data_IF_443877057341
#
_entry.id   IF_443877057341
#
_cell.length_a   1.000
_cell.length_b   1.000
_cell.length_c   1.000
_cell.angle_alpha   90.00
_cell.angle_beta   90.00
_cell.angle_gamma   90.00
#
_symmetry.space_group_name_H-M   'P 1'
#
loop_
_entity.id
_entity.type
_entity.pdbx_description
1 polymer ?
#
# COMPACT_ATOMS: atom_id res chain seq x y z
N UNK A 1 -14.59 17.38 11.24
CA UNK A 1 -13.48 17.31 10.95
C UNK A 1 -12.70 17.40 10.17
N UNK A 2 -11.27 18.33 10.47
CA UNK A 2 -10.28 18.77 9.70
C UNK A 2 -10.80 17.91 8.56
N UNK A 3 -10.92 18.46 7.14
CA UNK A 3 -10.58 17.57 6.10
C UNK A 3 -8.68 17.79 5.67
N UNK A 4 -7.91 16.79 6.28
CA UNK A 4 -6.57 16.74 6.12
C UNK A 4 -6.24 16.99 4.29
N UNK A 5 -5.62 18.14 4.19
CA UNK A 5 -5.67 18.80 2.68
C UNK A 5 -4.52 17.69 2.24
N UNK A 6 -5.12 17.11 0.83
CA UNK A 6 -3.79 15.95 0.57
C UNK A 6 -2.78 17.09 0.04
N UNK A 7 -1.59 16.40 0.24
CA UNK A 7 -0.41 17.10 -0.11
C UNK A 7 -0.47 17.12 -2.00
N UNK A 8 0.11 18.62 -1.83
CA UNK A 8 0.16 18.80 -4.15
C UNK A 8 0.54 17.95 -4.79
N UNK A 9 -0.01 18.32 -6.15
CA UNK A 9 0.80 17.30 -6.76
C UNK A 9 2.85 17.33 -7.41
N UNK A 10 2.59 19.29 -7.13
CA UNK A 10 4.14 19.58 -6.98
C UNK A 10 4.87 18.81 -5.31
N UNK A 11 4.74 18.57 -4.27
CA UNK A 11 4.58 18.64 -3.04
C UNK A 11 5.43 16.61 -3.21
N UNK A 12 4.16 16.00 -4.21
CA UNK A 12 4.35 14.87 -4.19
C UNK A 12 5.31 14.19 -5.37
N UNK A 13 5.56 15.19 -5.97
CA UNK A 13 6.71 15.04 -7.31
C UNK A 13 7.71 15.22 -6.55
N UNK A 14 8.62 16.71 -6.13
CA UNK A 14 9.53 16.41 -5.60
C UNK A 14 9.85 15.57 -4.62
N UNK A 15 9.11 14.76 -3.60
CA UNK A 15 9.11 13.65 -2.61
C UNK A 15 9.51 12.51 -3.49
N UNK A 16 8.83 12.19 -4.46
CA UNK A 16 9.11 11.09 -5.30
C UNK A 16 10.64 10.99 -6.07
N UNK A 17 10.93 12.06 -6.61
CA UNK A 17 12.03 12.13 -7.37
C UNK A 17 13.28 12.32 -6.24
N UNK A 18 12.94 13.02 -4.90
CA UNK A 18 14.12 12.84 -3.97
C UNK A 18 14.18 11.38 -3.17
N UNK A 19 13.18 10.59 -3.32
CA UNK A 19 13.11 9.16 -3.15
C UNK A 19 13.39 8.13 -4.15
N UNK A 20 13.70 8.73 -5.33
CA UNK A 20 14.04 7.68 -6.15
C UNK A 20 12.55 6.44 -6.70
N UNK A 21 11.38 7.28 -6.68
CA UNK A 21 10.13 5.78 -6.64
C UNK A 21 9.48 6.83 -7.77
N UNK A 22 10.19 7.55 -8.66
CA UNK A 22 8.86 8.07 -9.69
C UNK A 22 8.75 6.61 -10.75
N UNK A 23 9.70 5.83 -10.76
CA UNK A 23 9.22 4.38 -11.55
C UNK A 23 8.46 3.60 -11.09
N UNK A 24 8.34 3.18 -9.81
CA UNK A 24 7.40 2.98 -8.82
C UNK A 24 5.84 3.00 -8.75
N UNK A 25 6.29 4.91 -9.07
CA UNK A 25 4.56 5.25 -9.15
C UNK A 25 3.53 5.30 -10.88
N UNK A 26 4.91 5.26 -12.04
CA UNK A 26 5.18 5.15 -13.10
C UNK A 26 4.41 3.70 -13.23
N UNK A 27 5.08 2.71 -12.69
CA UNK A 27 4.18 1.29 -12.62
C UNK A 27 3.00 1.28 -11.98
N UNK A 28 2.71 1.86 -10.99
CA UNK A 28 1.49 1.68 -10.20
C UNK A 28 0.27 2.51 -11.36
N UNK A 29 0.56 3.40 -11.76
CA UNK A 29 -0.40 3.79 -13.04
C UNK A 29 -1.36 3.16 -14.08
N UNK A 30 0.18 2.73 -14.83
CA UNK A 30 0.10 2.00 -16.18
C UNK A 30 -0.92 0.70 -15.18
N UNK A 31 -0.85 -0.29 -14.12
CA UNK A 31 -1.38 -1.21 -13.58
C UNK A 31 -2.62 -0.99 -13.04
N UNK A 32 -2.79 0.19 -12.42
CA UNK A 32 -4.36 1.06 -12.00
C UNK A 32 -5.21 1.16 -13.06
N UNK A 33 -4.65 2.07 -14.31
CA UNK A 33 -4.93 2.36 -15.67
C UNK A 33 -5.64 0.57 -16.46
N UNK A 34 -4.96 -0.61 -16.68
CA UNK A 34 -5.06 -1.37 -17.26
C UNK A 34 -6.22 -2.01 -16.33
N UNK A 35 -6.38 -1.99 -15.16
CA UNK A 35 -7.71 -3.04 -14.38
C UNK A 35 -8.71 -2.23 -14.48
N UNK A 36 -8.57 -0.88 -14.73
CA UNK A 36 -9.48 0.28 -14.72
C UNK A 36 -10.13 -0.11 -16.26
N UNK A 37 -9.44 -0.55 -17.19
CA UNK A 37 -10.04 -0.23 -18.84
C UNK A 37 -10.72 -2.00 -18.88
N UNK A 38 -10.61 -2.95 -17.66
CA UNK A 38 -11.29 -4.21 -17.91
C UNK A 38 -12.16 -3.77 -16.25
N UNK A 39 -12.60 -3.30 -16.03
CA UNK A 39 -13.55 -2.77 -14.74
C UNK A 39 -12.89 -3.40 -13.31
N UNK A 40 -11.86 -3.38 -13.38
CA UNK A 40 -11.31 -4.36 -12.30
C UNK A 40 -11.14 -3.18 -11.03
N UNK A 41 -11.97 -2.95 -10.16
CA UNK A 41 -11.48 -2.20 -8.70
C UNK A 41 -10.10 -2.79 -8.19
N UNK A 42 -9.59 -1.79 -7.92
CA UNK A 42 -8.30 -2.30 -7.09
C UNK A 42 -7.68 -1.16 -5.85
N UNK A 43 -7.05 -1.30 -4.85
CA UNK A 43 -6.68 -0.56 -4.11
C UNK A 43 -5.19 -0.95 -3.93
N UNK A 44 -4.06 0.59 -3.74
CA UNK A 44 -3.03 0.58 -3.37
C UNK A 44 -2.54 0.80 -2.02
N UNK A 45 -1.64 -0.60 -1.51
CA UNK A 45 -1.11 -0.64 -0.40
C UNK A 45 -0.06 -0.16 0.03
N UNK A 46 0.59 -0.89 0.95
CA UNK A 46 2.09 -1.09 1.18
C UNK A 46 3.20 0.18 1.47
N UNK A 47 4.09 0.03 0.96
CA UNK A 47 4.64 1.25 0.68
C UNK A 47 4.58 2.62 -0.22
N UNK A 48 4.20 2.74 -1.12
CA UNK A 48 3.20 3.25 -2.08
C UNK A 48 1.86 4.43 -1.57
N UNK A 49 1.34 3.60 -0.64
CA UNK A 49 0.43 4.19 0.31
C UNK A 49 0.69 5.07 1.47
N UNK A 50 1.79 4.63 1.96
CA UNK A 50 2.37 5.32 2.95
C UNK A 50 3.13 6.43 2.71
N UNK A 51 3.37 6.55 1.79
CA UNK A 51 4.55 8.01 0.95
C UNK A 51 3.04 8.99 0.15
N UNK A 52 2.07 8.37 -0.12
CA UNK A 52 0.86 8.84 -0.19
C UNK A 52 -0.07 10.07 0.88
N UNK A 53 0.35 9.28 2.12
CA UNK A 53 -0.22 9.85 3.55
C UNK A 53 0.92 10.46 3.81
N UNK A 54 1.96 11.24 3.27
CA UNK A 54 2.89 11.95 3.55
C UNK A 54 4.52 11.30 4.36
N UNK A 55 4.54 10.38 4.98
CA UNK A 55 5.67 9.83 5.15
C UNK A 55 6.68 9.35 3.98
N UNK A 56 7.47 10.47 3.69
CA UNK A 56 8.78 10.70 2.64
C UNK A 56 9.58 8.91 3.03
N UNK A 57 9.72 7.89 2.48
CA UNK A 57 9.94 6.83 2.77
C UNK A 57 10.68 6.20 0.99
N UNK A 58 11.46 5.67 1.16
CA UNK A 58 11.74 4.64 -0.36
C UNK A 58 10.94 3.28 0.04
N UNK A 59 10.59 2.87 -1.36
CA UNK A 59 9.51 2.13 -1.44
C UNK A 59 10.36 1.38 -3.38
N UNK A 60 10.32 0.54 -3.50
CA UNK A 60 11.34 -0.08 -4.59
C UNK A 60 9.89 -0.90 -4.86
N UNK A 61 8.55 -1.43 -4.71
CA UNK A 61 7.83 -2.21 -5.10
C UNK A 61 6.04 -1.53 -5.32
N UNK A 62 5.08 -2.13 -5.93
CA UNK A 62 3.57 -2.02 -5.43
C UNK A 62 2.89 -3.18 -4.98
N UNK A 63 2.56 -2.42 -4.07
CA UNK A 63 1.10 -4.16 -3.56
C UNK A 63 -0.03 -3.67 -3.98
N UNK A 64 -0.82 -4.18 -4.94
CA UNK A 64 -2.51 -4.06 -5.23
C UNK A 64 -3.39 -5.05 -4.90
N UNK A 65 -4.02 -4.40 -4.31
CA UNK A 65 -5.33 -5.65 -3.68
C UNK A 65 -6.71 -5.43 -4.96
N UNK A 66 -6.88 -7.07 -5.11
CA UNK A 66 -7.75 -7.00 -6.10
C UNK A 66 -8.53 -7.94 -5.60
N UNK A 67 -10.17 -8.18 -6.54
CA UNK A 67 -11.38 -9.36 -5.61
C UNK A 67 -10.50 -10.60 -5.81
N UNK A 68 -9.88 -10.41 -7.36
CA UNK A 68 -9.39 -11.80 -8.36
C UNK A 68 -7.90 -11.90 -8.63
N UNK A 69 -6.80 -12.45 -8.75
CA UNK A 69 -5.57 -12.30 -8.70
C UNK A 69 -5.67 -12.97 -10.08
N UNK A 70 -5.70 -14.15 -10.38
CA UNK A 70 -5.73 -14.89 -11.26
C UNK A 70 -6.51 -13.89 -12.85
N UNK A 71 -7.34 -13.71 -12.45
CA UNK A 71 -8.12 -12.28 -13.47
C UNK A 71 -7.11 -10.88 -14.00
N UNK A 72 -6.82 -10.03 -12.71
CA UNK A 72 -5.67 -9.31 -12.69
C UNK A 72 -4.64 -9.55 -13.66
N UNK A 73 -3.75 -10.57 -12.97
CA UNK A 73 -2.28 -11.02 -13.56
C UNK A 73 -2.97 -11.46 -15.53
N UNK A 74 -3.68 -11.86 -15.80
CA UNK A 74 -3.97 -12.22 -17.13
C UNK A 74 -4.35 -11.37 -17.48
N UNK A 75 -5.09 -9.99 -17.02
CA UNK A 75 -5.18 -8.55 -18.06
C UNK A 75 -3.85 -7.71 -18.01
N UNK A 76 -3.09 -7.86 -17.13
CA UNK A 76 -1.58 -7.15 -16.63
C UNK A 76 -1.04 -7.91 -17.48
N UNK A 77 -0.47 -9.09 -18.20
CA UNK A 77 0.04 -9.23 -18.87
C UNK A 77 -0.33 -9.95 -20.05
N UNK A 78 -1.63 -9.39 -20.65
CA UNK A 78 -2.32 -10.18 -21.97
C UNK A 78 -1.44 -9.37 -23.13
N UNK A 79 -0.88 -8.20 -22.74
CA UNK A 79 -0.47 -7.94 -23.94
C UNK A 79 1.49 -8.33 -24.46
N UNK A 80 1.68 -9.15 -25.50
CA UNK A 80 2.47 -9.91 -25.18
C UNK A 80 3.92 -9.40 -25.57
N UNK A 81 3.65 -7.79 -26.23
CA UNK A 81 5.09 -7.15 -26.37
C UNK A 81 4.89 -5.66 -25.55
N UNK A 82 3.83 -6.13 -24.28
CA UNK A 82 4.00 -5.05 -23.58
C UNK A 82 4.70 -4.80 -22.32
N UNK A 83 4.61 -4.10 -21.12
CA UNK A 83 5.56 -3.93 -20.60
C UNK A 83 5.79 -4.03 -19.22
N UNK A 84 4.25 -5.21 -19.16
CA UNK A 84 4.87 -5.70 -17.76
C UNK A 84 4.46 -7.43 -17.92
N UNK A 85 5.25 -7.93 -17.91
CA UNK A 85 5.38 -9.59 -17.29
C UNK A 85 5.30 -10.47 -16.11
N UNK A 86 4.87 -11.55 -16.64
CA UNK A 86 4.95 -12.82 -15.00
C UNK A 86 6.52 -12.64 -14.63
N UNK A 87 6.77 -12.85 -13.25
CA UNK A 87 8.09 -13.39 -12.93
C UNK A 87 7.90 -14.81 -12.55
N UNK A 88 8.97 -15.55 -13.60
CA UNK A 88 8.91 -16.82 -13.44
C UNK A 88 9.46 -17.14 -11.73
N UNK A 89 8.64 -18.50 -11.35
CA UNK A 89 8.62 -18.99 -10.00
C UNK A 89 7.79 -18.19 -9.28
N UNK A 90 7.14 -16.48 -9.22
CA UNK A 90 6.30 -16.27 -8.66
C UNK A 90 5.03 -16.12 -9.26
N UNK A 91 3.69 -16.41 -8.45
CA UNK A 91 2.80 -17.03 -8.83
C UNK A 91 1.25 -15.55 -8.56
N UNK A 92 2.03 -14.33 -7.84
CA UNK A 92 1.47 -13.45 -7.65
C UNK A 92 2.04 -12.40 -7.92
N UNK A 93 2.98 -12.25 -8.58
CA UNK A 93 3.80 -11.22 -9.12
C UNK A 93 4.43 -10.92 -10.59
N UNK A 94 4.19 -9.61 -10.82
CA UNK A 94 4.37 -9.01 -12.70
C UNK A 94 5.82 -7.74 -11.95
N UNK A 95 6.25 -7.63 -13.44
CA UNK A 95 7.24 -6.85 -13.44
C UNK A 95 7.01 -5.74 -14.44
N UNK A 96 7.19 -4.18 -14.43
CA UNK A 96 7.31 -3.28 -15.25
C UNK A 96 8.70 -3.34 -15.46
N UNK A 97 9.12 -3.67 -16.71
CA UNK A 97 10.31 -3.81 -17.06
C UNK A 97 10.70 -2.05 -17.65
N UNK A 98 10.03 -1.31 -18.02
CA UNK A 98 10.68 -0.09 -18.04
C UNK A 98 10.69 0.50 -17.14
N UNK A 99 10.33 0.37 -15.79
CA UNK A 99 11.16 0.98 -15.01
C UNK A 99 12.01 -0.61 -13.67
N UNK A 100 11.52 -1.62 -14.14
CA UNK A 100 11.80 -2.71 -13.19
C UNK A 100 11.16 -2.56 -11.89
N UNK A 101 9.92 -2.23 -11.69
CA UNK A 101 9.16 -1.96 -10.68
C UNK A 101 8.67 -3.51 -10.48
N UNK A 102 8.48 -4.29 -9.25
CA UNK A 102 7.66 -5.14 -8.85
C UNK A 102 7.01 -4.77 -8.33
N UNK A 103 5.49 -5.54 -9.12
CA UNK A 103 4.18 -5.08 -8.71
C UNK A 103 3.33 -6.56 -8.11
N UNK A 104 3.06 -6.51 -6.77
CA UNK A 104 2.20 -7.49 -5.95
C UNK A 104 1.23 -7.19 -6.22
N UNK A 105 0.37 -8.65 -6.78
CA UNK A 105 -0.82 -8.37 -6.97
C UNK A 105 -1.77 -9.38 -5.48
N UNK A 106 -2.45 -8.63 -4.88
CA UNK A 106 -2.67 -9.56 -3.50
C UNK A 106 -4.18 -9.66 -2.91
N UNK A 107 -4.50 -10.37 -2.78
CA UNK A 107 -6.25 -11.30 -3.05
C UNK A 107 -6.93 -10.10 -1.82
N UNK A 108 -8.16 -9.45 -2.22
CA UNK A 108 -8.86 -9.19 -1.32
C UNK A 108 -9.62 -9.98 -0.24
N UNK A 109 -10.01 -9.80 1.00
CA UNK A 109 -10.60 -10.39 1.86
C UNK A 109 -9.83 -11.68 2.27
N UNK A 110 -8.00 -11.58 2.23
CA UNK A 110 -7.43 -12.54 2.55
C UNK A 110 -6.18 -12.19 3.50
N UNK A 111 -5.99 -12.95 4.37
CA UNK A 111 -4.64 -12.69 5.37
C UNK A 111 -3.70 -13.90 4.81
N UNK A 112 -2.39 -13.60 4.17
CA UNK A 112 -1.46 -14.11 3.51
C UNK A 112 -0.06 -14.65 4.36
N UNK A 113 -0.16 -13.76 5.33
CA UNK A 113 1.03 -14.06 6.36
C UNK A 113 0.90 -14.77 7.34
N UNK A 114 1.37 -15.95 8.08
CA UNK A 114 1.31 -16.66 9.28
C UNK A 114 1.69 -15.36 10.39
N UNK A 115 0.69 -15.87 11.14
CA UNK A 115 0.74 -14.90 12.41
C UNK A 115 -0.13 -13.41 12.40
N UNK A 116 -0.73 -13.22 10.82
CA UNK A 116 -1.29 -12.15 10.63
C UNK A 116 -2.91 -12.71 10.86
N UNK A 117 -3.78 -11.23 11.36
CA UNK A 117 -5.13 -11.74 11.33
C UNK A 117 -5.72 -10.87 10.52
N UNK A 118 -5.53 -9.05 10.38
CA UNK A 118 -5.91 -8.37 9.61
C UNK A 118 -6.23 -8.87 7.84
N UNK A 119 -7.39 -9.04 7.19
CA UNK A 119 -7.68 -9.24 5.84
C UNK A 119 -7.29 -7.86 5.04
N UNK A 120 -6.85 -7.86 4.09
CA UNK A 120 -7.05 -6.90 2.91
C UNK A 120 -8.07 -6.63 2.92
N UNK A 121 -7.84 -5.44 2.57
CA UNK A 121 -10.06 -4.42 2.29
C UNK A 121 -10.03 -4.69 0.82
N UNK A 122 -11.58 -5.16 1.01
CA UNK A 122 -12.25 -5.22 -0.19
C UNK A 122 -12.09 -3.36 -1.35
N UNK A 123 -11.81 -3.70 -2.50
CA UNK A 123 -11.59 -2.52 -3.39
C UNK A 123 -13.42 -2.62 -3.92
N UNK A 124 -13.62 -1.27 -4.13
CA UNK A 124 -15.10 -1.30 -4.67
C UNK A 124 -15.39 -0.15 -5.36
N UNK A 125 -13.80 0.53 -6.15
CA UNK A 125 -13.91 2.02 -6.84
C UNK A 125 -13.22 1.08 -7.79
N UNK A 126 -14.02 1.31 -9.17
CA UNK A 126 -13.31 1.20 -10.67
C UNK A 126 -12.60 2.52 -10.60
N UNK A 127 -11.11 2.67 -11.04
CA UNK A 127 -10.85 3.99 -11.65
C UNK A 127 -9.12 3.79 -12.00
N UNK A 128 -9.01 5.05 -13.23
CA UNK A 128 -7.64 4.90 -14.14
C UNK A 128 -6.43 5.69 -13.16
N UNK A 129 -7.39 6.07 -11.93
CA UNK A 129 -6.31 6.97 -10.93
C UNK A 129 -5.96 5.85 -9.35
N UNK A 130 -4.72 6.10 -9.06
CA UNK A 130 -4.38 5.24 -7.93
C UNK A 130 -5.31 5.23 -6.93
N UNK A 131 -6.19 4.45 -6.56
CA UNK A 131 -7.36 4.07 -5.01
C UNK A 131 -6.11 3.61 -4.09
N UNK A 132 -6.06 5.03 -3.50
CA UNK A 132 -5.35 4.34 -1.86
C UNK A 132 -5.84 4.00 -1.46
N UNK A 133 -5.40 3.33 -0.19
CA UNK A 133 -5.98 2.30 0.84
C UNK A 133 -6.63 3.50 1.90
N UNK A 134 -7.60 3.54 2.11
CA UNK A 134 -7.60 3.79 3.49
C UNK A 134 -6.90 4.26 4.46
N UNK A 135 -6.49 5.39 5.64
CA UNK A 135 -5.14 4.94 6.37
C UNK A 135 -5.52 4.28 7.46
N UNK A 136 -6.71 4.17 7.92
CA UNK A 136 -6.95 3.38 9.63
C UNK A 136 -6.58 2.17 8.89
N UNK A 137 -7.44 1.37 7.62
CA UNK A 137 -7.03 0.53 7.04
C UNK A 137 -5.13 0.13 6.67
N UNK A 138 -4.70 0.82 6.44
CA UNK A 138 -3.35 0.78 6.06
C UNK A 138 -2.60 0.67 7.37
N UNK A 139 -2.86 1.77 8.28
CA UNK A 139 -2.50 1.35 10.05
C UNK A 139 -2.61 -0.05 10.31
N UNK A 140 -3.79 -0.43 10.14
CA UNK A 140 -4.31 -2.08 10.43
C UNK A 140 -3.16 -3.22 9.95
N UNK A 141 -3.18 -2.97 8.60
CA UNK A 141 -2.27 -3.61 7.76
C UNK A 141 -0.79 -3.90 8.39
N UNK A 142 -0.58 -2.46 8.62
CA UNK A 142 1.19 -2.72 8.68
C UNK A 142 1.50 -3.05 10.48
N UNK A 143 0.72 -2.94 11.32
CA UNK A 143 0.79 -3.57 12.71
C UNK A 143 0.47 -4.45 12.69
N UNK A 144 -0.38 -5.22 11.95
CA UNK A 144 -0.33 -6.68 12.02
C UNK A 144 0.50 -7.24 11.41
N UNK A 145 1.21 -6.82 10.15
CA UNK A 145 2.26 -7.79 9.61
C UNK A 145 3.28 -7.24 10.84
N UNK A 146 3.99 -6.03 11.33
CA UNK A 146 4.65 -6.17 12.38
C UNK A 146 4.40 -7.03 13.51
N UNK A 147 3.15 -7.58 14.18
CA UNK A 147 3.26 -7.97 15.06
C UNK A 147 3.27 -9.68 15.21
N UNK A 148 2.90 -10.16 13.70
CA UNK A 148 2.96 -11.07 12.89
C UNK A 148 4.69 -11.43 12.60
N UNK A 149 5.91 -10.46 12.57
CA UNK A 149 7.62 -10.91 12.79
C UNK A 149 8.11 -9.40 12.70
N UNK A 150 7.71 -9.05 14.40
CA UNK A 150 8.84 -7.69 14.50
C UNK A 150 10.57 -7.63 14.27
N UNK A 151 10.83 -8.64 14.20
CA UNK A 151 12.23 -8.40 13.94
C UNK A 151 12.14 -8.21 12.33
N UNK A 152 11.55 -8.62 11.16
CA UNK A 152 11.22 -8.34 9.87
C UNK A 152 10.47 -7.48 9.75
N UNK A 153 9.69 -6.79 10.44
CA UNK A 153 8.81 -6.00 9.79
C UNK A 153 8.76 -4.60 10.93
N UNK A 154 10.22 -4.30 11.42
CA UNK A 154 10.60 -3.28 12.10
C UNK A 154 9.84 -2.04 11.12
N UNK A 155 10.27 -1.95 10.25
CA UNK A 155 9.70 -1.16 9.65
C UNK A 155 8.22 -0.43 9.14
N UNK A 156 7.45 -1.70 9.34
CA UNK A 156 6.19 -1.30 9.51
C UNK A 156 5.47 -0.56 10.79
N UNK A 157 6.00 -1.11 11.88
CA UNK A 157 5.80 -0.10 12.75
C UNK A 157 6.70 1.17 12.79
N UNK A 158 7.92 1.20 12.10
CA UNK A 158 7.96 3.03 12.07
C UNK A 158 7.05 3.82 10.96
N UNK A 159 6.95 2.85 9.97
CA UNK A 159 5.80 3.79 9.51
C UNK A 159 4.26 3.93 9.94
N UNK A 160 4.01 3.44 10.71
CA UNK A 160 2.69 3.88 11.40
C UNK A 160 3.50 4.60 12.69
N UNK A 161 4.50 5.00 13.14
CA UNK A 161 4.75 5.68 14.10
C UNK A 161 5.07 7.42 13.38
N UNK A 162 5.36 7.08 12.22
CA UNK A 162 5.37 8.36 11.19
C UNK A 162 4.26 8.79 10.83
N UNK A 163 3.39 7.58 10.31
CA UNK A 163 1.40 8.54 10.01
C UNK A 163 1.24 9.06 11.09
N UNK A 164 1.01 8.26 12.25
CA UNK A 164 -0.03 9.16 14.04
C UNK A 164 0.92 10.56 14.05
N UNK A 165 2.41 10.79 14.15
CA UNK A 165 3.22 11.79 14.18
C UNK A 165 2.49 13.08 12.82
N UNK A 166 2.89 12.64 11.82
CA UNK A 166 2.85 13.41 10.39
C UNK A 166 1.21 13.97 10.45
N UNK A 167 -0.19 12.92 10.61
CA UNK A 167 -1.10 12.77 10.29
C UNK A 167 -1.46 13.42 11.51
N UNK A 168 -1.47 13.54 12.95
CA UNK A 168 -1.97 13.96 13.90
C UNK A 168 -3.08 13.09 14.48
N UNK A 169 -2.72 11.49 14.18
CA UNK A 169 -4.21 10.43 14.43
C UNK A 169 -4.44 10.46 15.41
N UNK A 170 -5.60 10.50 15.70
CA UNK A 170 -6.25 10.63 17.31
C UNK A 170 -6.59 8.91 17.94
N UNK A 171 -6.09 8.96 19.40
CA UNK A 171 -6.18 8.23 20.07
C UNK A 171 -6.84 7.09 20.00
N UNK A 172 -8.07 7.58 19.06
CA UNK A 172 -9.71 6.83 18.81
C UNK A 172 -9.77 6.46 17.76
N UNK A 173 -8.44 6.14 16.87
CA UNK A 173 -8.99 5.88 15.39
C UNK A 173 -9.53 4.82 15.55
N UNK A 174 -9.94 4.41 14.88
CA UNK A 174 -11.05 3.23 14.53
C UNK A 174 -9.55 2.29 14.08
N UNK A 175 -9.19 1.26 14.02
CA UNK A 175 -8.33 0.36 13.28
C UNK A 175 -8.93 -1.37 14.13
N UNK A 176 -8.72 -2.16 12.93
CA UNK A 176 -8.92 -3.24 12.89
C UNK A 176 -9.10 -3.88 14.38
N UNK A 177 -9.89 -4.62 14.80
CA UNK A 177 -10.05 -5.05 16.47
C UNK A 177 -8.73 -5.73 16.82
N UNK A 178 -8.41 -6.88 15.72
CA UNK A 178 -6.61 -7.59 16.27
C UNK A 178 -5.62 -6.99 16.48
N UNK A 179 -6.00 -5.30 15.93
CA UNK A 179 -4.29 -4.24 16.46
C UNK A 179 -4.69 -3.44 17.07
N UNK A 180 -5.82 -3.05 17.62
CA UNK A 180 -6.18 -2.09 18.50
C UNK A 180 -5.67 -1.83 19.64
N UNK A 181 -5.19 -2.53 20.23
CA UNK A 181 -4.04 -2.70 21.57
C UNK A 181 -2.52 -1.89 21.01
N UNK A 182 -2.49 -2.66 20.11
CA UNK A 182 -0.95 -2.49 19.73
C UNK A 182 -0.76 -0.58 19.13
N UNK A 183 -2.22 -0.24 18.38
CA UNK A 183 -2.65 1.18 18.29
C UNK A 183 -2.60 1.52 19.15
N UNK A 184 -2.76 1.32 20.71
CA UNK A 184 -2.98 2.30 21.32
C UNK A 184 -1.34 2.21 22.21
N UNK A 185 -0.65 1.03 22.39
CA UNK A 185 0.23 1.31 23.07
C UNK A 185 1.65 2.00 22.30
N UNK A 186 1.32 1.78 20.75
CA UNK A 186 2.20 2.55 20.22
C UNK A 186 1.83 4.35 20.41
N UNK A 187 0.48 4.88 20.12
CA UNK A 187 0.36 6.49 20.15
C UNK A 187 0.92 6.34 21.92
N UNK A 188 0.33 5.91 22.66
CA UNK A 188 0.13 6.02 24.08
C UNK A 188 2.14 6.28 24.40
N UNK A 189 2.97 5.32 23.69
CA UNK A 189 4.16 5.72 23.73
C UNK A 189 4.72 7.23 22.67
N UNK A 190 4.13 7.59 21.50
CA UNK A 190 4.79 8.60 21.26
C UNK A 190 4.20 9.64 22.26
N UNK A 191 3.45 9.69 22.74
CA UNK A 191 2.82 10.97 23.47
C UNK A 191 3.73 10.73 24.66
N UNK A 192 4.29 10.12 25.41
CA UNK A 192 5.19 9.91 26.44
C UNK A 192 6.54 10.42 26.02
N UNK A 193 7.16 10.65 24.56
CA UNK A 193 8.06 10.94 24.46
C UNK A 193 8.17 12.52 23.63
N UNK A 194 7.04 12.99 23.60
CA UNK A 194 7.29 14.29 23.15
C UNK A 194 7.13 15.08 24.10
#
# INVERSE_FOLDING_TARGET
MPQLTPMTDQDAYILRDATGTTGVVDAARLAAGRLADHLIPHLIVGGLAVQEYGYPRVTIDVEIVVPDVLDALEILTADVIGPIFRVRGLEDRVRDVRTQTMIDILPAGKVLKRGCRVPFPLPTVVSEFLQIVPLEKLISLKLDSWAGSPVRRHKDKTDVIELIQRRKLPRDLVVHAAVRQSYLETWDAIQAET
#
